data_IF_021645032477
#
_entry.id   IF_021645032477
#
_cell.length_a   1.000
_cell.length_b   1.000
_cell.length_c   1.000
_cell.angle_alpha   90.00
_cell.angle_beta   90.00
_cell.angle_gamma   90.00
#
_symmetry.space_group_name_H-M   'P 1'
#
loop_
_entity.id
_entity.type
_entity.pdbx_description
1 polymer ?
#
# COMPACT_ATOMS: atom_id res chain seq x y z
N UNK A 1 16.48 14.73 -12.23
CA UNK A 1 16.32 14.87 -10.92
C UNK A 1 17.13 13.53 -11.04
N UNK A 2 17.50 12.48 -10.62
CA UNK A 2 18.85 11.27 -10.41
C UNK A 2 19.76 11.90 -11.04
N UNK A 3 19.96 11.86 -12.45
CA UNK A 3 20.99 12.49 -12.94
C UNK A 3 21.53 13.81 -12.82
N UNK A 4 20.68 14.41 -12.19
CA UNK A 4 21.33 16.05 -11.24
C UNK A 4 21.38 15.77 -10.07
N UNK A 5 21.81 14.66 -9.15
CA UNK A 5 21.28 14.62 -7.62
C UNK A 5 20.77 15.26 -7.03
N UNK A 6 19.90 16.01 -7.49
CA UNK A 6 18.26 16.26 -6.84
C UNK A 6 17.45 15.09 -6.01
N UNK A 7 17.68 14.91 -4.89
CA UNK A 7 17.21 14.23 -3.82
C UNK A 7 15.72 14.45 -4.19
N UNK A 8 14.27 13.38 -4.75
CA UNK A 8 12.64 13.80 -4.52
C UNK A 8 12.61 14.40 -3.28
N UNK A 9 11.44 15.16 -3.15
CA UNK A 9 10.91 15.58 -1.93
C UNK A 9 9.86 14.91 -1.74
N UNK A 10 9.07 15.24 -0.76
CA UNK A 10 7.94 14.31 -0.29
C UNK A 10 6.76 14.77 -1.25
N UNK A 11 6.88 15.96 -1.66
CA UNK A 11 5.89 16.47 -2.82
C UNK A 11 6.34 15.88 -4.11
N UNK A 12 7.65 15.97 -4.31
CA UNK A 12 7.33 14.81 -5.36
C UNK A 12 6.82 13.63 -5.90
N UNK A 13 7.04 12.73 -4.72
CA UNK A 13 6.54 11.45 -4.41
C UNK A 13 5.01 11.54 -4.41
N UNK A 14 4.45 12.84 -3.39
CA UNK A 14 3.31 12.70 -3.93
C UNK A 14 2.59 13.17 -5.52
N UNK A 15 2.73 13.93 -6.26
CA UNK A 15 2.95 13.74 -7.07
C UNK A 15 3.33 13.04 -8.55
N UNK A 16 4.02 11.95 -7.96
CA UNK A 16 4.01 10.87 -8.58
C UNK A 16 3.07 9.90 -8.70
N UNK A 17 3.02 9.54 -7.07
CA UNK A 17 1.75 8.68 -6.90
C UNK A 17 0.29 9.28 -7.41
N UNK A 18 0.32 10.20 -7.81
CA UNK A 18 -0.85 10.86 -8.38
C UNK A 18 -1.01 10.56 -9.65
N UNK A 19 -0.10 10.91 -10.51
CA UNK A 19 -0.17 10.79 -11.87
C UNK A 19 -0.40 9.18 -12.13
N UNK A 20 0.30 8.32 -11.87
CA UNK A 20 0.53 6.88 -12.13
C UNK A 20 -0.76 6.07 -11.27
N UNK A 21 -1.76 7.03 -10.51
CA UNK A 21 -3.12 6.64 -10.04
C UNK A 21 -4.00 7.15 -10.72
N UNK A 22 -4.02 7.97 -11.25
CA UNK A 22 -4.53 8.47 -12.18
C UNK A 22 -4.80 7.87 -13.61
N UNK A 23 -3.76 6.77 -13.82
CA UNK A 23 -3.39 5.98 -15.02
C UNK A 23 -3.85 4.50 -14.67
N UNK A 24 -4.28 4.88 -13.53
CA UNK A 24 -4.40 2.94 -12.97
C UNK A 24 -2.92 1.62 -12.51
N UNK A 25 -1.87 2.83 -12.72
CA UNK A 25 -0.35 2.24 -12.98
C UNK A 25 0.28 1.78 -11.30
N UNK A 26 -0.88 0.95 -10.79
CA UNK A 26 -0.65 0.16 -9.70
C UNK A 26 1.12 -0.35 -9.50
N UNK A 27 1.32 -0.94 -10.09
CA UNK A 27 2.92 -1.52 -10.19
C UNK A 27 3.63 -0.69 -9.96
N UNK A 28 3.81 0.63 -10.70
CA UNK A 28 4.91 1.87 -10.31
C UNK A 28 5.14 2.21 -9.69
N UNK A 29 3.52 2.13 -8.62
CA UNK A 29 3.53 3.03 -7.38
C UNK A 29 4.20 1.82 -6.73
N UNK A 30 4.46 0.78 -6.84
CA UNK A 30 4.70 -0.29 -6.09
C UNK A 30 6.06 -0.20 -5.77
N UNK A 31 7.10 -0.07 -7.50
CA UNK A 31 8.22 0.50 -7.58
C UNK A 31 8.41 1.40 -6.78
N UNK A 32 7.83 2.60 -7.14
CA UNK A 32 7.90 4.07 -6.71
C UNK A 32 7.97 3.92 -4.38
N UNK A 33 7.23 2.99 -4.79
CA UNK A 33 6.97 2.54 -3.06
C UNK A 33 8.96 2.94 -2.84
N UNK A 34 9.10 1.13 -3.39
CA UNK A 34 10.69 0.98 -2.83
C UNK A 34 11.85 2.16 -2.69
N UNK A 35 11.52 3.14 -3.81
CA UNK A 35 12.44 4.30 -3.82
C UNK A 35 11.78 4.86 -2.65
N UNK A 36 11.28 5.63 -2.43
CA UNK A 36 10.17 6.04 -1.05
C UNK A 36 10.84 5.26 0.12
N UNK A 37 10.86 4.09 0.19
CA UNK A 37 11.13 3.61 1.63
C UNK A 37 12.74 3.51 1.78
N UNK A 38 13.80 3.40 0.86
CA UNK A 38 14.85 3.33 0.59
C UNK A 38 15.12 4.71 1.53
N UNK A 39 15.02 5.69 0.59
CA UNK A 39 15.32 7.42 0.65
C UNK A 39 14.63 7.46 2.27
N UNK A 40 13.36 6.82 3.22
CA UNK A 40 13.33 6.77 4.61
C UNK A 40 14.45 6.16 5.37
N UNK A 41 14.59 5.01 4.89
CA UNK A 41 15.99 4.33 5.75
C UNK A 41 17.27 5.01 6.01
N UNK A 42 17.16 5.38 4.73
CA UNK A 42 18.50 6.45 4.83
C UNK A 42 18.77 7.75 5.39
N UNK A 43 17.28 8.16 5.49
CA UNK A 43 16.92 9.45 6.55
C UNK A 43 17.13 10.53 5.76
N UNK A 44 17.02 10.41 3.72
CA UNK A 44 16.90 11.45 3.44
C UNK A 44 15.79 12.38 3.27
N UNK A 45 14.61 11.05 3.46
CA UNK A 45 13.24 11.85 3.13
C UNK A 45 12.14 11.59 4.33
N UNK A 46 11.62 12.32 4.97
CA UNK A 46 10.36 12.44 5.96
C UNK A 46 9.27 12.45 5.55
N UNK A 47 8.61 11.22 5.29
CA UNK A 47 7.09 10.45 5.04
C UNK A 47 6.08 10.92 5.62
N UNK A 48 5.48 11.69 5.40
CA UNK A 48 3.80 12.56 5.67
C UNK A 48 3.01 11.20 5.36
N UNK A 49 2.07 11.52 6.74
CA UNK A 49 0.98 11.24 6.45
C UNK A 49 -0.24 10.86 5.19
N UNK A 50 -0.35 11.85 4.74
CA UNK A 50 -0.98 11.77 3.76
C UNK A 50 -0.10 11.26 2.85
N UNK A 51 0.67 10.93 2.22
CA UNK A 51 1.40 10.00 1.33
C UNK A 51 1.34 8.68 1.26
N UNK A 52 1.43 8.04 3.38
CA UNK A 52 1.39 6.99 3.68
C UNK A 52 -0.32 6.40 3.39
N UNK A 53 -1.33 7.48 3.68
CA UNK A 53 -2.84 6.99 3.55
C UNK A 53 -3.40 7.41 1.72
N UNK A 54 -2.68 8.05 1.27
CA UNK A 54 -2.86 7.78 -0.16
C UNK A 54 -2.18 6.18 -1.21
N UNK A 55 -0.65 6.08 -0.16
CA UNK A 55 -0.14 4.99 -0.80
C UNK A 55 -0.78 3.57 -0.57
N UNK A 56 -1.51 3.48 0.71
CA UNK A 56 -2.74 2.66 1.45
C UNK A 56 -3.75 2.33 0.46
N UNK A 57 -4.36 3.25 -0.19
CA UNK A 57 -5.36 3.59 -1.00
C UNK A 57 -4.93 2.73 -2.56
N UNK A 58 -3.92 3.31 -2.95
CA UNK A 58 -3.42 3.14 -4.26
C UNK A 58 -3.22 1.12 -3.84
N UNK A 59 -2.69 0.68 -3.07
CA UNK A 59 -1.99 -0.55 -2.87
C UNK A 59 -3.48 -1.36 -2.77
N UNK A 60 -4.45 -1.21 -1.95
CA UNK A 60 -5.85 -1.50 -1.97
C UNK A 60 -6.63 -1.32 -3.20
N UNK A 61 -6.81 -0.58 -4.08
CA UNK A 61 -7.34 -0.65 -5.21
C UNK A 61 -6.29 -1.60 -6.47
N UNK A 62 -5.33 -1.44 -5.76
CA UNK A 62 -4.06 -2.35 -6.74
C UNK A 62 -3.91 -4.17 -6.42
N UNK A 63 -4.78 -4.29 -5.02
CA UNK A 63 -4.52 -5.62 -4.84
C UNK A 63 -3.45 -6.09 -3.70
N UNK A 64 -2.85 -5.33 -3.77
CA UNK A 64 -0.94 -5.07 -3.10
C UNK A 64 -1.02 -5.20 -1.35
N UNK A 65 -2.10 -6.29 -1.19
CA UNK A 65 -2.03 -6.62 0.08
C UNK A 65 -1.12 -6.36 1.39
N UNK A 66 0.52 -7.44 0.74
CA UNK A 66 1.94 -7.20 1.30
C UNK A 66 2.22 -5.58 1.46
N UNK A 67 1.91 -4.63 0.43
CA UNK A 67 2.45 -3.75 0.52
C UNK A 67 1.30 -2.50 1.66
N UNK A 68 0.34 -3.01 1.25
CA UNK A 68 -0.62 -2.21 2.41
C UNK A 68 -0.38 -2.54 4.11
N UNK A 69 0.00 -4.12 4.02
CA UNK A 69 0.34 -4.57 5.51
C UNK A 69 1.39 -3.33 6.07
N UNK A 70 2.25 -3.27 5.23
CA UNK A 70 3.71 -2.89 5.07
C UNK A 70 3.91 -1.67 5.46
N UNK A 71 2.92 -0.53 5.05
CA UNK A 71 3.00 1.08 5.22
C UNK A 71 2.16 1.59 5.91
N UNK A 72 0.57 0.39 6.58
CA UNK A 72 0.20 0.13 7.61
C UNK A 72 1.28 0.16 9.32
N UNK A 73 2.45 -0.81 8.72
CA UNK A 73 3.20 -0.85 9.90
C UNK A 73 3.94 0.30 10.13
N UNK A 74 4.20 0.83 8.75
CA UNK A 74 5.40 2.37 9.24
C UNK A 74 4.62 3.15 9.91
N UNK A 75 3.24 3.33 9.68
CA UNK A 75 2.21 4.14 10.30
C UNK A 75 2.13 4.24 11.18
N UNK A 76 2.05 2.98 11.87
CA UNK A 76 1.81 2.76 13.66
C UNK A 76 3.53 3.06 14.35
N UNK A 77 4.16 2.69 13.30
CA UNK A 77 5.34 2.71 14.15
C UNK A 77 5.96 4.18 14.74
N UNK A 78 5.33 5.03 13.77
CA UNK A 78 4.92 6.47 13.90
C UNK A 78 4.30 6.79 14.20
N UNK A 79 3.29 6.18 14.91
CA UNK A 79 2.12 6.46 15.82
C UNK A 79 0.90 7.29 15.16
N UNK A 80 1.09 7.27 13.86
CA UNK A 80 0.57 8.04 12.83
C UNK A 80 -1.31 7.52 12.96
N UNK A 81 -1.84 8.07 12.84
CA UNK A 81 -3.31 7.72 12.55
C UNK A 81 -3.75 6.51 11.16
N UNK A 82 -4.48 5.96 11.51
CA UNK A 82 -4.82 5.16 10.36
C UNK A 82 -6.28 4.92 10.03
N UNK A 83 -7.16 5.95 9.24
CA UNK A 83 -8.42 5.27 8.91
C UNK A 83 -8.42 4.28 8.77
N UNK A 84 -8.87 3.10 9.19
CA UNK A 84 -9.53 1.94 8.91
C UNK A 84 -10.92 2.31 8.74
N UNK A 85 -11.77 3.21 8.87
CA UNK A 85 -12.97 3.47 8.29
C UNK A 85 -13.16 3.17 6.55
N UNK A 86 -12.26 4.07 6.15
CA UNK A 86 -12.12 4.81 4.83
C UNK A 86 -11.06 3.02 4.17
N UNK A 87 -10.34 2.57 4.93
CA UNK A 87 -9.38 1.42 4.00
C UNK A 87 -10.17 0.07 4.25
N UNK A 88 -11.49 0.00 4.72
CA UNK A 88 -12.26 -0.93 4.70
C UNK A 88 -13.25 -1.12 4.06
N UNK A 89 -13.68 0.54 3.68
CA UNK A 89 -14.51 1.39 1.91
C UNK A 89 -13.87 0.76 1.04
N UNK A 90 -12.35 0.95 0.99
CA UNK A 90 -12.03 0.57 0.16
C UNK A 90 -11.97 -0.71 -0.33
N UNK A 91 -11.14 -1.50 0.56
CA UNK A 91 -11.20 -2.97 0.17
C UNK A 91 -12.66 -3.68 -0.76
N UNK A 92 -13.77 -3.70 1.01
CA UNK A 92 -14.95 -3.49 0.29
C UNK A 92 -15.58 -3.05 -1.13
N UNK A 93 -15.18 -2.11 -1.18
CA UNK A 93 -15.51 -1.56 -3.45
C UNK A 93 -14.55 -2.65 -4.38
N UNK A 94 -13.48 -3.04 -4.22
CA UNK A 94 -12.54 -3.41 -4.79
C UNK A 94 -12.55 -5.20 -4.86
N UNK A 95 -12.41 -5.54 -3.42
CA UNK A 95 -12.35 -7.10 -3.50
C UNK A 95 -13.10 -7.97 -2.47
N UNK A 96 -14.35 -7.24 -1.99
CA UNK A 96 -15.21 -7.92 -0.79
C UNK A 96 -15.61 -9.69 -1.96
N UNK A 97 -15.75 -9.27 -3.22
CA UNK A 97 -16.35 -10.87 -3.91
C UNK A 97 -15.31 -11.84 -4.51
N UNK A 98 -14.18 -11.09 -4.71
CA UNK A 98 -12.74 -11.60 -5.29
C UNK A 98 -12.58 -12.89 -4.11
N UNK A 99 -12.92 -12.29 -2.49
CA UNK A 99 -12.14 -12.92 -1.49
C UNK A 99 -13.19 -13.42 -0.42
N UNK A 100 -14.57 -13.46 -0.99
CA UNK A 100 -15.51 -13.84 -0.20
C UNK A 100 -15.58 -15.12 0.49
N UNK A 101 -14.93 -16.18 -0.59
CA UNK A 101 -15.06 -17.68 -0.73
C UNK A 101 -13.86 -18.19 -0.57
N UNK A 102 -12.62 -17.29 -0.90
CA UNK A 102 -11.33 -17.74 -1.10
C UNK A 102 -10.83 -18.19 0.17
N UNK A 103 -10.77 -19.79 -0.50
CA UNK A 103 -9.88 -20.41 1.45
C UNK A 103 -8.30 -21.09 0.66
N UNK A 104 -7.47 -20.88 1.46
CA UNK A 104 -6.19 -21.66 1.04
C UNK A 104 -6.03 -22.92 0.62
N UNK A 105 -6.91 -23.59 0.65
CA UNK A 105 -7.08 -24.87 -0.44
C UNK A 105 -6.98 -24.32 -2.11
N UNK A 106 -7.56 -23.40 -2.24
CA UNK A 106 -7.87 -23.00 -3.59
C UNK A 106 -6.83 -22.09 -4.37
N UNK A 107 -5.58 -21.88 -3.50
CA UNK A 107 -4.58 -21.39 -3.80
C UNK A 107 -3.53 -22.36 -4.82
N UNK A 108 -3.19 -22.29 -5.87
CA UNK A 108 -2.44 -22.73 -6.68
C UNK A 108 -0.78 -22.99 -6.36
N UNK A 109 -0.24 -21.56 -6.29
CA UNK A 109 0.90 -21.41 -6.07
C UNK A 109 1.60 -20.58 -4.78
N UNK A 110 2.44 -20.67 -4.02
CA UNK A 110 3.11 -19.90 -2.94
C UNK A 110 2.79 -18.52 -3.11
N UNK A 111 2.62 -17.79 -4.16
CA UNK A 111 2.82 -16.75 -4.00
C UNK A 111 0.88 -16.44 -3.81
N UNK A 112 0.40 -17.19 -4.50
CA UNK A 112 -1.53 -16.80 -4.45
C UNK A 112 -1.44 -17.18 -2.56
N UNK A 113 -1.18 -18.08 -2.37
CA UNK A 113 -0.76 -18.72 -0.97
C UNK A 113 -0.32 -17.38 0.20
N UNK A 114 0.55 -16.82 -0.12
CA UNK A 114 1.12 -15.57 0.40
C UNK A 114 0.21 -14.24 0.28
N UNK A 115 -0.40 -14.10 -0.96
CA UNK A 115 -1.47 -13.09 -1.08
C UNK A 115 -2.13 -13.16 -0.48
N UNK A 116 -3.04 -14.56 -0.14
CA UNK A 116 -4.02 -14.68 1.04
C UNK A 116 -4.17 -14.46 2.40
N UNK A 117 -2.66 -14.50 2.36
CA UNK A 117 -2.64 -14.49 4.21
C UNK A 117 -2.15 -12.83 4.46
N UNK A 118 -1.60 -12.26 3.63
CA UNK A 118 -2.05 -10.83 3.54
C UNK A 118 -3.24 -10.19 3.57
N UNK A 119 -4.24 -10.96 2.79
CA UNK A 119 -5.25 -10.01 2.53
C UNK A 119 -6.19 -10.66 3.84
N UNK A 120 -6.07 -11.51 4.69
CA UNK A 120 -6.23 -12.32 5.93
C UNK A 120 -5.73 -11.21 7.12
N UNK A 121 -4.63 -11.14 7.30
CA UNK A 121 -4.18 -10.13 8.12
C UNK A 121 -4.92 -8.74 8.23
N UNK A 122 -5.09 -8.20 6.81
CA UNK A 122 -5.81 -6.66 6.12
C UNK A 122 -7.38 -6.91 6.93
N UNK A 123 -7.93 -7.67 6.84
CA UNK A 123 -9.03 -7.71 7.34
C UNK A 123 -9.70 -8.35 8.70
N UNK A 124 -8.47 -9.03 9.58
CA UNK A 124 -8.29 -8.83 10.63
C UNK A 124 -8.18 -7.59 11.53
N UNK A 125 -7.39 -7.12 10.86
CA UNK A 125 -6.98 -5.73 11.04
C UNK A 125 -7.91 -4.22 11.09
N UNK A 126 -8.46 -4.63 10.11
CA UNK A 126 -9.97 -3.63 9.34
C UNK A 126 -11.21 -4.40 10.28
N UNK A 127 -11.36 -5.49 10.65
CA UNK A 127 -12.40 -6.04 11.27
C UNK A 127 -13.46 -6.01 10.38
N UNK A 128 -13.11 -6.96 9.39
CA UNK A 128 -13.57 -7.38 8.01
C UNK A 128 -14.24 -8.95 8.29
N UNK A 129 -14.95 -9.54 8.47
CA UNK A 129 -15.88 -10.49 8.60
C UNK A 129 -15.62 -11.66 7.74
#
# INVERSE_FOLDING_TARGET
MQETEIEPTVQTSINLVYGYSCLNMYREITILWGNIKRSRESGSLVVCRDLYEFLVLNFLRGGYFERVMEVIGHMKEQNMYCDKWMYKSEFLKFHKDLYRNLKASNTRTEAQSKRLEYVEAFRKWAGID
#
